data_IF_703640967813
#
_entry.id   IF_703640967813
#
_cell.length_a   1.000
_cell.length_b   1.000
_cell.length_c   1.000
_cell.angle_alpha   90.00
_cell.angle_beta   90.00
_cell.angle_gamma   90.00
#
_symmetry.space_group_name_H-M   'P 1'
#
loop_
_entity.id
_entity.type
_entity.pdbx_description
1 polymer ?
#
# COMPACT_ATOMS: atom_id res chain seq x y z
N UNK A 1 -38.74 10.60 60.61
CA UNK A 1 -37.82 11.27 60.12
C UNK A 1 -36.86 10.51 59.55
N UNK A 2 -37.03 9.87 58.21
CA UNK A 2 -36.18 9.11 57.88
C UNK A 2 -36.34 9.59 56.08
N UNK A 3 -35.14 10.17 55.45
CA UNK A 3 -34.98 10.64 53.98
C UNK A 3 -33.61 9.92 53.89
N UNK A 4 -33.57 9.24 53.18
CA UNK A 4 -33.65 8.91 51.93
C UNK A 4 -32.31 9.10 51.01
N UNK A 5 -31.27 8.22 50.73
CA UNK A 5 -30.16 8.32 49.88
C UNK A 5 -30.65 7.16 49.20
N UNK A 6 -31.02 8.05 47.80
CA UNK A 6 -31.04 7.26 46.54
C UNK A 6 -30.35 8.55 45.64
N UNK A 7 -29.06 8.28 45.33
CA UNK A 7 -28.88 9.23 43.85
C UNK A 7 -27.01 8.88 44.04
N UNK A 8 -26.65 8.39 42.46
CA UNK A 8 -25.61 8.30 41.88
C UNK A 8 -24.97 6.68 41.14
N UNK A 9 -26.07 6.11 40.40
CA UNK A 9 -25.62 5.37 39.45
C UNK A 9 -25.79 5.54 38.19
N UNK A 10 -25.19 6.23 37.65
CA UNK A 10 -25.31 6.72 36.08
C UNK A 10 -24.46 7.34 35.21
N UNK A 11 -22.93 7.05 35.20
CA UNK A 11 -22.34 7.54 33.99
C UNK A 11 -21.10 6.62 34.46
N UNK A 12 -21.11 5.76 33.54
CA UNK A 12 -19.84 4.98 32.92
C UNK A 12 -20.70 3.69 31.93
N UNK A 13 -20.86 4.30 31.00
CA UNK A 13 -20.80 3.64 29.43
C UNK A 13 -20.72 4.30 28.53
N UNK A 14 -19.73 4.80 28.16
CA UNK A 14 -19.56 5.67 27.17
C UNK A 14 -18.01 5.84 26.04
N UNK A 15 -17.36 5.34 26.62
CA UNK A 15 -16.15 4.90 25.83
C UNK A 15 -15.01 4.16 25.25
N UNK A 16 -16.64 2.79 24.62
CA UNK A 16 -16.20 1.38 24.16
C UNK A 16 -15.69 1.78 22.43
N UNK A 17 -16.31 2.55 21.90
CA UNK A 17 -16.52 2.40 20.49
C UNK A 17 -15.89 3.26 19.47
N UNK A 18 -14.73 3.71 20.22
CA UNK A 18 -13.61 4.50 19.34
C UNK A 18 -12.27 3.60 18.61
N UNK A 19 -12.13 2.29 18.97
CA UNK A 19 -11.08 1.39 18.57
C UNK A 19 -11.22 0.72 17.32
N UNK A 20 -12.41 0.37 17.55
CA UNK A 20 -12.49 -0.43 15.98
C UNK A 20 -12.56 0.27 14.87
N UNK A 21 -12.61 1.19 14.56
CA UNK A 21 -12.53 1.86 13.01
C UNK A 21 -10.84 2.01 12.71
N UNK A 22 -10.05 1.94 13.92
CA UNK A 22 -8.51 2.38 13.85
C UNK A 22 -8.09 1.07 13.66
N UNK A 23 -8.31 0.01 13.77
CA UNK A 23 -7.82 -1.56 13.36
C UNK A 23 -8.01 -1.59 11.95
N UNK A 24 -9.56 -1.78 11.46
CA UNK A 24 -9.79 -1.84 10.42
C UNK A 24 -9.00 -1.59 8.90
N UNK A 25 -8.46 0.36 9.42
CA UNK A 25 -7.53 0.45 8.50
C UNK A 25 -5.96 -0.14 8.39
N UNK A 26 -5.98 -0.28 9.78
CA UNK A 26 -4.23 -0.48 9.74
C UNK A 26 -4.23 -2.23 9.06
N UNK A 27 -5.19 -2.91 8.52
CA UNK A 27 -5.18 -4.23 8.00
C UNK A 27 -5.09 -3.89 6.48
N UNK A 28 -5.46 -2.59 6.09
CA UNK A 28 -5.25 -2.39 4.66
C UNK A 28 -4.30 -2.01 4.12
N UNK A 29 -2.92 -1.99 5.22
CA UNK A 29 -1.48 -1.25 4.58
C UNK A 29 -0.68 -3.18 5.18
N UNK A 30 -1.35 -4.09 4.80
CA UNK A 30 -0.57 -5.56 5.08
C UNK A 30 -0.57 -5.63 4.02
N UNK A 31 0.54 -5.65 2.88
CA UNK A 31 0.24 -5.42 1.95
C UNK A 31 1.21 -7.36 1.75
N UNK A 32 0.28 -8.08 1.38
CA UNK A 32 1.22 -9.80 0.86
C UNK A 32 0.84 -10.35 -0.60
N UNK A 33 -0.32 -9.65 -0.98
CA UNK A 33 -1.00 -10.09 -2.09
C UNK A 33 -0.45 -8.81 -3.20
N UNK A 34 -0.71 -9.12 -4.31
CA UNK A 34 -0.50 -8.63 -5.19
C UNK A 34 -2.38 -7.68 -5.59
N UNK A 35 -3.05 -7.84 -5.19
CA UNK A 35 -4.08 -7.56 -5.55
C UNK A 35 -4.25 -5.96 -3.91
N UNK A 36 -3.61 -6.32 -2.61
CA UNK A 36 -3.55 -5.55 -1.78
C UNK A 36 -2.51 -4.27 -2.15
N UNK A 37 -1.49 -4.64 -2.91
CA UNK A 37 -0.33 -3.43 -3.27
C UNK A 37 -1.48 -2.85 -4.31
N UNK A 38 -2.23 -3.37 -5.13
CA UNK A 38 -3.17 -2.48 -6.51
C UNK A 38 -4.13 -2.14 -5.92
N UNK A 39 -4.74 -2.70 -4.64
CA UNK A 39 -5.77 -1.75 -3.77
C UNK A 39 -5.26 -0.17 -3.84
N UNK A 40 -3.96 -0.28 -2.70
CA UNK A 40 -3.47 0.81 -2.03
C UNK A 40 -3.15 1.89 -2.97
N UNK A 41 -2.58 1.51 -4.26
CA UNK A 41 -1.75 1.91 -5.50
C UNK A 41 -2.98 2.74 -6.38
N UNK A 42 -4.51 2.33 -6.11
CA UNK A 42 -5.15 2.94 -6.98
C UNK A 42 -6.17 3.22 -6.20
N UNK A 43 -5.80 3.91 -4.88
CA UNK A 43 -6.91 5.14 -3.99
C UNK A 43 -7.40 5.86 -4.96
N UNK A 44 -8.30 6.30 -4.59
CA UNK A 44 -8.98 7.26 -5.36
C UNK A 44 -8.27 8.82 -5.22
N UNK A 45 -7.97 10.06 -5.56
CA UNK A 45 -7.74 11.09 -4.77
C UNK A 45 -8.86 12.01 -4.34
N UNK A 46 -10.16 11.34 -4.00
CA UNK A 46 -11.36 12.19 -3.43
C UNK A 46 -11.18 10.96 -2.21
N UNK A 47 -10.97 9.97 -1.91
CA UNK A 47 -10.62 9.47 -0.91
C UNK A 47 -10.03 9.84 0.29
N UNK A 48 -10.52 9.47 1.98
CA UNK A 48 -10.31 10.32 2.73
C UNK A 48 -8.88 9.89 3.12
N UNK A 49 -8.41 8.93 3.05
CA UNK A 49 -7.26 8.25 3.30
C UNK A 49 -6.19 8.58 1.88
N UNK A 50 -6.82 8.91 1.19
CA UNK A 50 -5.60 9.05 -0.51
C UNK A 50 -4.38 9.59 0.02
N UNK A 51 -4.26 10.59 1.03
CA UNK A 51 -2.64 11.04 0.86
C UNK A 51 -1.62 9.40 1.54
N UNK A 52 -2.69 8.88 2.67
CA UNK A 52 -1.75 7.87 3.46
C UNK A 52 -1.33 6.49 2.32
N UNK A 53 -2.29 6.67 1.82
CA UNK A 53 -2.03 5.29 1.03
C UNK A 53 -1.27 5.17 -0.11
N UNK A 54 -1.46 6.61 -0.98
CA UNK A 54 -0.38 7.11 -2.31
C UNK A 54 1.60 7.35 -1.16
N UNK A 55 1.24 7.87 -0.62
CA UNK A 55 2.58 7.61 0.38
C UNK A 55 2.83 6.65 0.81
N UNK A 56 2.00 5.33 1.20
CA UNK A 56 2.66 4.05 1.47
C UNK A 56 2.66 3.14 0.11
N UNK A 57 2.13 3.24 -1.01
CA UNK A 57 2.12 3.41 -2.48
C UNK A 57 3.57 3.50 -3.07
N UNK A 58 3.75 4.69 -2.54
CA UNK A 58 5.36 4.91 -3.31
C UNK A 58 6.29 4.52 -2.11
N UNK A 59 6.18 4.64 -0.97
CA UNK A 59 7.29 3.48 -0.16
C UNK A 59 7.47 2.35 -0.80
N UNK A 60 6.59 1.10 -0.92
CA UNK A 60 6.91 -0.27 -1.25
C UNK A 60 7.66 0.32 -2.65
N UNK A 61 7.11 0.54 -3.57
CA UNK A 61 7.92 0.94 -4.79
C UNK A 61 9.81 1.62 -4.46
N UNK A 62 9.71 2.65 -3.51
CA UNK A 62 10.49 3.28 -3.38
C UNK A 62 11.85 2.07 -2.72
N UNK A 63 11.37 1.46 -1.84
CA UNK A 63 11.58 0.29 -0.88
C UNK A 63 12.35 -1.02 -1.85
N UNK A 64 11.53 -1.04 -2.50
CA UNK A 64 11.63 -2.60 -3.64
C UNK A 64 12.57 -2.43 -4.62
N UNK A 65 12.66 -0.57 -4.90
CA UNK A 65 13.38 -0.50 -5.77
C UNK A 65 15.37 -0.06 -5.14
N UNK A 66 15.27 -0.09 -4.07
CA UNK A 66 16.01 0.58 -3.14
C UNK A 66 16.73 -0.88 -2.91
N UNK A 67 15.83 -1.57 -2.63
CA UNK A 67 16.65 -3.14 -2.20
C UNK A 67 17.46 -3.73 -3.48
N UNK A 68 16.60 -3.70 -4.92
CA UNK A 68 17.17 -4.21 -5.55
C UNK A 68 18.55 -3.55 -6.13
N UNK A 69 18.62 -2.17 -6.20
CA UNK A 69 20.11 -1.81 -6.27
C UNK A 69 20.96 -1.64 -5.67
N UNK A 70 20.82 -2.14 -4.23
CA UNK A 70 21.70 -2.52 -3.36
C UNK A 70 21.67 -4.39 -3.41
N UNK A 71 21.27 -5.21 -3.80
CA UNK A 71 21.22 -6.16 -4.05
C UNK A 71 21.62 -6.84 -5.30
N UNK A 72 21.78 -6.05 -6.50
CA UNK A 72 22.38 -6.62 -7.49
C UNK A 72 23.31 -5.69 -8.43
N UNK A 73 24.31 -6.40 -8.47
CA UNK A 73 25.84 -5.51 -9.22
C UNK A 73 25.10 -4.78 -10.59
N UNK A 74 25.43 -3.87 -10.85
CA UNK A 74 25.14 -2.59 -12.01
C UNK A 74 24.97 -3.51 -13.09
N UNK A 75 26.08 -4.45 -13.62
CA UNK A 75 26.68 -5.32 -14.71
C UNK A 75 25.28 -6.78 -14.89
N UNK A 76 25.03 -7.02 -13.61
CA UNK A 76 23.76 -7.80 -13.25
C UNK A 76 22.17 -7.39 -13.32
N UNK A 77 22.40 -6.32 -13.93
CA UNK A 77 20.59 -5.73 -13.49
C UNK A 77 20.17 -5.66 -15.07
N UNK A 78 19.10 -6.63 -15.19
CA UNK A 78 18.25 -6.64 -15.47
C UNK A 78 17.07 -5.49 -15.98
N UNK A 79 16.74 -4.63 -14.73
CA UNK A 79 15.38 -3.77 -14.59
C UNK A 79 16.30 -2.57 -14.66
N UNK A 80 16.10 -1.19 -15.42
CA UNK A 80 16.44 0.00 -15.45
C UNK A 80 15.90 1.10 -16.04
N UNK A 81 15.66 1.97 -14.74
CA UNK A 81 15.12 3.14 -15.73
C UNK A 81 16.56 4.47 -15.98
N UNK A 82 15.79 4.30 -17.71
CA UNK A 82 16.84 5.63 -18.46
C UNK A 82 15.89 6.82 -18.33
N UNK A 83 15.01 6.64 -17.94
CA UNK A 83 13.73 8.21 -18.42
C UNK A 83 13.99 8.89 -16.91
N UNK A 84 14.01 9.94 -17.15
CA UNK A 84 14.52 10.88 -15.63
C UNK A 84 13.42 11.67 -15.57
N UNK A 85 12.06 11.66 -17.02
CA UNK A 85 10.58 11.82 -16.31
C UNK A 85 9.98 11.03 -15.32
N UNK A 86 10.14 9.77 -15.77
CA UNK A 86 10.01 8.73 -14.38
C UNK A 86 9.75 9.45 -13.23
N UNK A 87 8.34 9.27 -13.07
CA UNK A 87 7.89 9.29 -11.17
C UNK A 87 7.43 8.29 -9.95
N UNK A 88 7.97 8.30 -9.00
CA UNK A 88 6.51 6.81 -8.37
C UNK A 88 5.24 7.38 -8.68
N UNK A 89 4.30 8.03 -9.15
CA UNK A 89 3.37 8.06 -9.99
C UNK A 89 3.16 7.61 -10.83
N UNK A 90 4.08 7.58 -11.80
CA UNK A 90 3.83 7.31 -13.37
C UNK A 90 3.93 5.56 -13.43
N UNK A 91 5.03 4.98 -11.97
CA UNK A 91 5.34 3.74 -12.04
C UNK A 91 4.21 3.22 -11.57
N UNK A 92 3.29 3.64 -10.45
CA UNK A 92 2.05 3.48 -9.61
C UNK A 92 1.28 2.83 -10.43
N UNK A 93 0.60 4.40 -11.27
CA UNK A 93 -0.44 3.96 -12.37
C UNK A 93 -0.25 2.96 -13.53
N UNK A 94 1.17 2.83 -13.90
CA UNK A 94 1.95 1.98 -14.74
C UNK A 94 1.63 0.14 -14.43
N UNK A 95 1.61 0.15 -13.20
CA UNK A 95 1.75 -0.79 -12.54
C UNK A 95 0.20 -1.23 -11.91
N UNK A 96 -0.36 -0.51 -12.16
CA UNK A 96 -1.71 -0.95 -11.32
C UNK A 96 -2.44 -1.27 -12.59
N UNK A 97 -2.31 -1.15 -13.96
CA UNK A 97 -2.75 -1.06 -15.20
C UNK A 97 -2.19 -2.05 -15.62
N UNK A 98 -0.69 -2.44 -15.41
CA UNK A 98 -0.04 -3.49 -16.02
C UNK A 98 -1.12 -4.90 -14.90
N UNK A 99 -1.29 -4.84 -13.88
CA UNK A 99 -1.37 -5.90 -12.69
C UNK A 99 -3.08 -6.07 -13.34
N UNK A 100 -3.42 -5.08 -13.51
CA UNK A 100 -5.65 -5.14 -13.58
C UNK A 100 -5.68 -5.89 -14.97
N UNK A 101 -4.68 -5.76 -15.84
CA UNK A 101 -5.24 -6.37 -17.23
C UNK A 101 -4.49 -8.19 -17.28
N UNK A 102 -3.64 -8.20 -15.72
CA UNK A 102 -3.16 -10.29 -15.65
C UNK A 102 -3.68 -10.46 -14.55
N UNK A 103 -4.91 -10.88 -14.54
CA UNK A 103 -5.96 -11.33 -13.12
C UNK A 103 -4.95 -12.37 -12.33
N UNK A 104 -4.31 -13.65 -13.17
CA UNK A 104 -3.57 -14.43 -12.55
C UNK A 104 -2.45 -14.29 -11.44
N UNK A 105 -1.87 -13.28 -11.59
CA UNK A 105 -0.85 -12.70 -10.78
C UNK A 105 -1.60 -11.93 -9.39
N UNK A 106 -2.89 -11.94 -9.19
CA UNK A 106 -3.60 -10.86 -8.25
C UNK A 106 -3.26 -12.07 -6.73
N UNK A 107 -3.43 -12.90 -7.12
CA UNK A 107 -2.81 -13.67 -5.40
C UNK A 107 -1.90 -14.34 -5.17
N UNK A 108 -0.39 -13.55 -6.06
CA UNK A 108 1.13 -13.79 -6.01
C UNK A 108 1.75 -12.86 -5.16
N UNK A 109 2.19 -12.86 -4.73
CA UNK A 109 3.40 -12.16 -3.85
C UNK A 109 3.67 -10.77 -4.57
N UNK A 110 2.86 -9.63 -3.83
CA UNK A 110 3.45 -8.37 -4.31
C UNK A 110 4.25 -7.87 -4.74
N UNK A 111 5.52 -7.72 -4.26
CA UNK A 111 7.12 -7.44 -4.47
C UNK A 111 7.13 -8.32 -5.49
N UNK A 112 7.03 -9.85 -5.79
CA UNK A 112 7.76 -10.56 -6.83
C UNK A 112 6.49 -9.71 -7.85
N UNK A 113 5.51 -9.63 -7.93
CA UNK A 113 4.81 -9.36 -9.06
C UNK A 113 5.00 -7.52 -9.47
N UNK A 114 5.60 -7.01 -8.53
CA UNK A 114 6.02 -5.83 -8.69
C UNK A 114 7.72 -5.97 -9.61
N UNK A 115 8.27 -6.80 -9.40
CA UNK A 115 9.78 -7.23 -9.90
C UNK A 115 9.40 -7.54 -11.32
N UNK A 116 8.26 -8.62 -11.60
CA UNK A 116 8.47 -9.22 -12.94
C UNK A 116 7.49 -7.64 -13.68
N UNK A 117 6.62 -7.06 -13.22
CA UNK A 117 6.33 -5.80 -13.78
C UNK A 117 7.61 -4.84 -14.32
N UNK A 118 8.18 -4.22 -13.48
CA UNK A 118 9.84 -3.88 -13.85
C UNK A 118 10.44 -4.22 -14.80
N UNK A 119 10.71 -5.59 -15.13
CA UNK A 119 11.19 -6.13 -15.93
C UNK A 119 10.75 -6.53 -17.47
N UNK A 120 9.30 -6.24 -17.45
CA UNK A 120 8.83 -6.31 -18.62
C UNK A 120 8.62 -4.94 -19.02
N UNK A 121 8.39 -3.75 -17.95
CA UNK A 121 8.11 -2.60 -18.52
C UNK A 121 9.37 -1.75 -18.48
N UNK A 122 10.90 -2.14 -17.97
CA UNK A 122 11.82 -1.36 -18.00
C UNK A 122 13.12 -2.18 -18.05
N UNK A 123 13.13 -3.01 -19.35
CA UNK A 123 14.02 -3.99 -19.43
C UNK A 123 15.62 -2.89 -19.98
N UNK A 124 16.78 -3.52 -19.30
CA UNK A 124 17.91 -2.80 -19.40
C UNK A 124 18.50 -2.55 -21.36
N UNK A 125 18.55 -2.33 -21.77
CA UNK A 125 19.08 -2.03 -23.30
C UNK A 125 20.46 -2.83 -23.27
N UNK A 126 20.64 -3.75 -23.53
CA UNK A 126 21.77 -4.41 -24.05
C UNK A 126 22.62 -4.39 -24.99
#
# INVERSE_FOLDING_TARGET
MRNGMRTAIAALATLAMSTSAYAQKAEHYQIRHTADLVTVCSTAPSAPDYATAIAFCHGILAGAWGYYVASTAPLDREICSSDTTLTRTKVANSFVAWAKARPQYMQSGAVDTLFRFAAETYPCKR
#
